data_IF_265533256101
#
_entry.id   IF_265533256101
#
_cell.length_a   1.000
_cell.length_b   1.000
_cell.length_c   1.000
_cell.angle_alpha   90.00
_cell.angle_beta   90.00
_cell.angle_gamma   90.00
#
_symmetry.space_group_name_H-M   'P 1'
#
loop_
_entity.id
_entity.type
_entity.pdbx_description
1 polymer ?
#
# COMPACT_ATOMS: atom_id res chain seq x y z
N UNK A 1 -9.47 13.62 -1.61
CA UNK A 1 -8.95 13.29 -2.74
C UNK A 1 -7.37 12.70 -2.10
N UNK A 2 -6.14 11.67 -2.75
CA UNK A 2 -5.40 11.97 -3.05
C UNK A 2 -5.02 12.55 -4.10
N UNK A 3 -3.72 13.60 -3.81
CA UNK A 3 -3.24 14.89 -4.55
C UNK A 3 -1.88 15.56 -4.13
N UNK A 4 -0.92 14.73 -3.19
CA UNK A 4 0.66 14.92 -2.83
C UNK A 4 1.41 14.01 -4.05
N UNK A 5 2.25 14.75 -4.78
CA UNK A 5 3.12 14.05 -5.81
C UNK A 5 4.06 13.21 -4.98
N UNK A 6 4.77 11.96 -5.52
CA UNK A 6 5.99 11.30 -4.39
C UNK A 6 6.76 11.70 -4.93
N UNK A 7 7.58 11.98 -3.16
CA UNK A 7 8.86 12.91 -3.04
C UNK A 7 9.89 12.23 -3.49
N UNK A 8 10.34 12.20 -4.70
CA UNK A 8 11.26 11.74 -6.12
C UNK A 8 13.01 12.27 -5.09
N UNK A 9 12.91 13.20 -4.59
CA UNK A 9 13.73 14.33 -4.53
C UNK A 9 14.20 13.47 -2.67
N UNK A 10 13.19 13.00 -2.09
CA UNK A 10 13.54 12.41 -0.84
C UNK A 10 14.05 10.75 -0.53
N UNK A 11 13.00 10.47 -1.67
CA UNK A 11 13.56 8.69 -2.17
C UNK A 11 14.50 8.41 -2.60
N UNK A 12 15.29 9.56 -3.29
CA UNK A 12 16.81 9.41 -3.82
C UNK A 12 17.50 10.09 -2.63
N UNK A 13 17.77 10.73 -2.14
CA UNK A 13 18.45 10.84 -0.83
C UNK A 13 18.30 9.69 -0.26
N UNK A 14 17.01 8.64 0.23
CA UNK A 14 16.97 7.47 1.00
C UNK A 14 17.49 6.21 0.77
N UNK A 15 17.39 5.64 -0.38
CA UNK A 15 16.87 4.98 -1.14
C UNK A 15 18.21 4.74 -2.53
N UNK A 16 18.65 3.70 -2.59
CA UNK A 16 19.60 3.18 -3.88
C UNK A 16 18.45 2.03 -4.27
N UNK A 17 18.41 2.31 -5.74
CA UNK A 17 17.88 1.40 -6.93
C UNK A 17 18.29 0.54 -7.75
N UNK A 18 18.07 -0.80 -7.85
CA UNK A 18 18.54 -1.37 -8.57
C UNK A 18 17.44 -2.07 -9.55
N UNK A 19 16.81 -1.85 -10.59
CA UNK A 19 15.87 -2.22 -11.85
C UNK A 19 16.34 -3.42 -12.62
N UNK A 20 15.33 -3.92 -12.67
CA UNK A 20 15.56 -5.28 -13.78
C UNK A 20 14.74 -5.48 -14.32
N UNK A 21 14.71 -5.57 -15.82
CA UNK A 21 13.25 -6.27 -16.45
C UNK A 21 13.81 -7.51 -17.60
N UNK A 22 13.12 -7.83 -17.39
CA UNK A 22 12.84 -9.60 -18.55
C UNK A 22 11.59 -9.72 -18.91
N UNK A 23 11.41 -9.69 -19.71
CA UNK A 23 9.84 -9.63 -20.84
C UNK A 23 9.16 -9.10 -20.10
N UNK A 24 7.75 -9.87 -19.76
CA UNK A 24 7.04 -9.21 -18.79
C UNK A 24 7.22 -9.37 -17.56
N UNK A 25 8.40 -9.37 -16.84
CA UNK A 25 8.75 -8.74 -15.26
C UNK A 25 10.11 -7.94 -15.37
N UNK A 26 9.06 -6.96 -14.54
CA UNK A 26 9.63 -5.99 -13.71
C UNK A 26 10.30 -6.48 -12.48
N UNK A 27 11.78 -5.96 -11.77
CA UNK A 27 12.24 -6.11 -10.36
C UNK A 27 12.71 -4.65 -10.48
N UNK A 28 12.14 -4.67 -8.99
CA UNK A 28 12.95 -3.26 -8.25
C UNK A 28 13.40 -3.32 -7.14
N UNK A 29 14.71 -3.70 -6.67
CA UNK A 29 15.43 -3.25 -5.45
C UNK A 29 15.58 -2.38 -5.16
N UNK A 30 15.45 -1.84 -3.78
CA UNK A 30 15.43 -0.27 -3.27
C UNK A 30 16.07 -0.90 -1.49
N UNK A 31 16.98 -0.63 -1.49
CA UNK A 31 17.93 -0.51 -0.39
C UNK A 31 18.16 0.72 0.47
N UNK A 32 18.19 1.04 1.46
CA UNK A 32 18.65 1.80 2.52
C UNK A 32 20.05 2.08 2.27
N UNK A 33 20.03 3.69 1.57
CA UNK A 33 21.52 4.55 1.45
C UNK A 33 21.96 5.30 2.64
N UNK A 34 20.59 5.94 3.49
CA UNK A 34 21.43 6.51 4.66
C UNK A 34 19.98 6.46 5.42
N UNK A 35 20.11 6.19 7.27
CA UNK A 35 18.81 6.32 7.90
C UNK A 35 18.19 7.81 7.19
N UNK A 36 17.24 7.66 7.82
CA UNK A 36 15.75 8.58 7.44
C UNK A 36 16.49 10.31 8.51
N UNK A 37 16.21 11.14 7.83
CA UNK A 37 16.56 12.92 8.37
C UNK A 37 15.02 13.45 8.56
N UNK A 38 14.56 14.51 9.20
CA UNK A 38 13.72 15.63 9.46
C UNK A 38 13.37 15.77 8.22
N UNK A 39 14.16 16.17 7.10
CA UNK A 39 13.68 16.83 5.90
C UNK A 39 13.17 15.19 4.65
N UNK A 40 13.56 13.93 4.73
CA UNK A 40 13.24 12.80 4.28
C UNK A 40 11.41 12.54 5.06
N UNK A 41 11.77 12.64 6.30
CA UNK A 41 10.35 12.44 6.95
C UNK A 41 9.41 13.27 6.91
N UNK A 42 9.53 14.49 6.52
CA UNK A 42 9.07 15.50 6.74
C UNK A 42 7.65 15.03 4.89
N UNK A 43 8.57 15.05 4.19
CA UNK A 43 8.41 14.71 2.81
C UNK A 43 7.56 13.64 2.51
N UNK A 44 7.93 12.46 3.27
CA UNK A 44 6.82 11.24 3.41
C UNK A 44 5.67 11.62 4.12
N UNK A 45 5.53 12.27 5.15
CA UNK A 45 4.73 12.45 5.81
C UNK A 45 3.27 13.85 4.56
N UNK A 46 4.09 14.25 4.06
CA UNK A 46 2.96 14.98 3.20
C UNK A 46 2.52 14.12 2.30
N UNK A 47 3.01 13.25 1.75
CA UNK A 47 2.32 11.94 0.60
C UNK A 47 1.49 11.02 1.90
N UNK A 48 2.04 10.66 2.74
CA UNK A 48 1.12 10.11 4.06
C UNK A 48 -0.25 10.32 4.30
N UNK A 49 -0.16 11.72 4.53
CA UNK A 49 -1.34 13.13 4.69
C UNK A 49 -2.35 12.79 3.82
N UNK A 50 -1.88 12.98 2.43
CA UNK A 50 -2.64 12.89 1.56
C UNK A 50 -3.41 11.53 1.01
N UNK A 51 -2.64 10.04 1.23
CA UNK A 51 -2.94 9.23 1.33
C UNK A 51 -4.15 8.70 2.34
N UNK A 52 -4.00 8.92 3.28
CA UNK A 52 -4.73 9.00 4.73
C UNK A 52 -6.41 9.31 4.27
N UNK A 53 -6.43 10.33 3.64
CA UNK A 53 -6.84 11.75 4.09
C UNK A 53 -8.75 11.66 4.47
N UNK A 54 -9.15 10.39 3.05
CA UNK A 54 -10.09 9.95 2.67
C UNK A 54 -10.29 9.47 3.63
N UNK A 55 -9.95 7.96 4.32
CA UNK A 55 -10.42 7.03 5.22
C UNK A 55 -10.26 7.50 6.96
N UNK A 56 -9.49 9.01 7.15
CA UNK A 56 -9.50 9.77 7.86
C UNK A 56 -11.09 10.02 8.46
N UNK A 57 -10.90 11.24 7.10
CA UNK A 57 -12.73 11.39 7.53
C UNK A 57 -13.59 10.61 7.49
N UNK A 58 -13.85 9.57 6.63
CA UNK A 58 -14.45 8.47 6.82
C UNK A 58 -15.08 7.76 8.40
N UNK A 59 -13.58 7.45 8.95
CA UNK A 59 -13.64 6.66 10.01
C UNK A 59 -13.54 7.70 11.49
N UNK A 60 -13.30 8.99 11.58
CA UNK A 60 -13.60 10.07 12.51
C UNK A 60 -15.07 10.50 11.77
N UNK A 61 -15.77 10.32 10.93
CA UNK A 61 -17.21 10.76 10.92
C UNK A 61 -18.33 9.68 11.55
N UNK A 62 -17.28 8.70 11.48
CA UNK A 62 -17.92 7.30 11.78
C UNK A 62 -18.11 7.41 13.38
N UNK A 63 -16.86 7.38 14.08
CA UNK A 63 -16.63 7.82 15.72
C UNK A 63 -17.14 8.89 16.18
N UNK A 64 -17.63 9.77 15.31
CA UNK A 64 -18.37 10.99 15.61
C UNK A 64 -17.40 11.77 16.39
N UNK A 65 -15.85 11.95 15.51
CA UNK A 65 -15.11 12.88 16.23
C UNK A 65 -15.13 13.60 14.95
N UNK A 66 -15.05 15.15 15.72
CA UNK A 66 -15.21 16.52 15.40
C UNK A 66 -13.54 16.59 14.52
N UNK A 67 -14.01 17.26 12.99
CA UNK A 67 -12.40 17.59 12.43
C UNK A 67 -12.55 18.85 12.33
N UNK A 68 -13.38 19.35 13.42
CA UNK A 68 -13.40 21.23 13.13
C UNK A 68 -12.10 22.12 14.30
N UNK A 69 -11.20 22.64 13.76
CA UNK A 69 -9.90 23.33 14.40
C UNK A 69 -10.44 23.79 15.61
N UNK A 70 -12.03 24.65 15.91
CA UNK A 70 -12.21 25.17 17.16
C UNK A 70 -12.80 24.34 18.36
N UNK A 71 -12.92 22.79 17.47
CA UNK A 71 -13.27 22.08 18.76
C UNK A 71 -12.21 21.80 19.75
N UNK A 72 -12.73 22.57 21.26
CA UNK A 72 -11.65 21.58 22.18
C UNK A 72 -11.95 20.61 22.78
N UNK A 73 -12.48 19.24 22.16
CA UNK A 73 -12.23 18.26 22.52
C UNK A 73 -10.73 17.84 22.87
N UNK A 74 -10.66 18.11 23.69
CA UNK A 74 -8.55 17.17 24.28
C UNK A 74 -9.01 15.96 23.86
N UNK A 75 -8.43 15.43 23.06
CA UNK A 75 -7.44 13.96 23.05
C UNK A 75 -8.41 12.76 22.67
N UNK A 76 -8.80 13.24 21.73
CA UNK A 76 -9.93 11.76 21.33
C UNK A 76 -8.89 10.98 20.95
N UNK A 77 -8.76 9.41 21.98
CA UNK A 77 -7.59 8.75 22.01
C UNK A 77 -7.86 7.46 21.00
N UNK A 78 -9.15 7.66 20.07
CA UNK A 78 -9.54 6.78 18.74
C UNK A 78 -8.76 7.79 17.47
N UNK A 79 -7.46 8.70 17.21
CA UNK A 79 -7.49 9.34 16.23
C UNK A 79 -6.78 8.37 15.29
N UNK A 80 -7.70 8.27 14.00
CA UNK A 80 -6.98 7.82 13.20
C UNK A 80 -6.15 8.24 12.24
N UNK A 81 -4.62 7.57 11.70
CA UNK A 81 -4.17 6.55 11.42
C UNK A 81 -3.79 6.26 13.12
N UNK A 82 -2.40 7.22 13.92
CA UNK A 82 -1.66 7.02 14.76
C UNK A 82 -2.38 6.26 15.89
N UNK A 83 -3.50 5.69 16.35
CA UNK A 83 -4.45 5.10 17.32
C UNK A 83 -4.44 3.56 17.03
N UNK A 84 -4.12 2.86 15.92
CA UNK A 84 -3.99 2.01 15.30
C UNK A 84 -2.75 1.45 15.81
N UNK A 85 -2.62 -0.10 15.61
CA UNK A 85 -1.85 -0.94 16.16
C UNK A 85 -0.68 -1.25 15.78
N UNK A 86 0.31 -1.21 15.74
CA UNK A 86 1.64 -0.94 14.98
C UNK A 86 1.33 -1.97 13.50
N UNK A 87 1.00 -3.81 13.75
CA UNK A 87 0.83 -4.37 12.93
C UNK A 87 0.28 -3.84 11.56
N UNK A 88 -1.28 -2.91 11.90
CA UNK A 88 -1.87 -2.63 11.21
C UNK A 88 -1.30 -1.62 10.40
N UNK A 89 -0.37 -0.52 10.80
CA UNK A 89 0.40 1.07 10.33
C UNK A 89 1.46 0.21 9.58
N UNK A 90 1.72 -0.55 9.63
CA UNK A 90 2.57 -1.83 8.84
C UNK A 90 2.05 -2.22 7.28
N UNK A 91 0.98 -2.48 7.58
CA UNK A 91 0.13 -3.05 6.53
C UNK A 91 -0.72 -1.60 5.52
N UNK A 92 -0.62 -0.75 6.15
CA UNK A 92 -0.81 0.64 5.43
C UNK A 92 -0.13 1.20 5.21
N UNK A 93 1.18 1.54 5.88
CA UNK A 93 2.89 1.12 5.05
C UNK A 93 3.18 1.02 3.88
N UNK A 94 2.85 -0.06 3.77
CA UNK A 94 2.92 -0.95 2.44
C UNK A 94 2.20 -0.87 1.18
N UNK A 95 0.86 -0.11 1.61
CA UNK A 95 0.21 0.04 0.49
C UNK A 95 0.50 1.55 0.23
N UNK A 96 0.59 2.40 1.29
CA UNK A 96 0.93 3.81 0.56
C UNK A 96 2.60 3.83 -0.24
N UNK A 97 3.38 3.02 0.46
CA UNK A 97 4.36 3.29 -0.26
C UNK A 97 4.78 2.25 -1.66
N UNK A 98 3.58 1.50 -1.84
CA UNK A 98 3.55 0.64 -3.36
C UNK A 98 2.94 1.62 -4.02
N UNK A 99 1.96 3.10 -3.99
CA UNK A 99 1.68 3.55 -4.66
C UNK A 99 2.83 4.77 -5.08
N UNK A 100 3.71 5.16 -3.94
CA UNK A 100 4.51 6.07 -3.87
C UNK A 100 5.51 5.52 -4.93
N UNK A 101 5.77 4.25 -5.04
CA UNK A 101 7.11 4.09 -6.26
C UNK A 101 6.25 3.73 -7.01
N UNK A 102 5.43 3.02 -7.69
CA UNK A 102 3.95 3.00 -9.10
C UNK A 102 4.35 4.25 -9.65
N UNK A 103 4.38 5.83 -8.55
CA UNK A 103 4.12 6.79 -9.35
C UNK A 103 5.93 7.46 -9.22
N UNK A 104 6.64 7.60 -8.22
CA UNK A 104 8.12 7.20 -8.29
C UNK A 104 9.55 6.99 -9.21
N UNK A 105 9.17 5.79 -9.74
CA UNK A 105 9.65 5.03 -10.39
C UNK A 105 9.63 4.25 -11.74
N UNK A 106 10.34 4.02 -12.51
CA UNK A 106 9.92 3.41 -13.73
C UNK A 106 9.41 1.97 -13.39
N UNK A 107 8.29 1.11 -13.67
CA UNK A 107 7.62 -0.17 -13.57
C UNK A 107 7.74 -0.51 -15.27
N UNK A 108 7.79 -2.24 -15.18
CA UNK A 108 7.48 -2.97 -16.12
C UNK A 108 6.22 -1.94 -17.52
N UNK A 109 6.64 -1.60 -18.43
CA UNK A 109 5.62 -1.20 -19.26
C UNK A 109 6.05 0.34 -19.35
N UNK A 110 6.62 0.77 -18.98
CA UNK A 110 6.73 2.08 -18.58
C UNK A 110 5.27 3.43 -18.50
N UNK A 111 4.15 2.61 -17.47
CA UNK A 111 3.28 3.45 -18.15
C UNK A 111 3.21 4.29 -16.81
N UNK A 112 2.49 5.68 -17.11
CA UNK A 112 1.96 6.62 -16.19
C UNK A 112 0.94 6.28 -15.58
N UNK A 113 1.42 5.98 -14.11
CA UNK A 113 0.15 5.36 -13.14
C UNK A 113 -0.53 6.66 -12.41
N UNK A 114 -1.55 6.52 -12.08
CA UNK A 114 -2.00 7.59 -11.35
C UNK A 114 -2.97 7.07 -10.12
N UNK A 115 -2.84 7.81 -9.12
CA UNK A 115 -3.49 6.92 -7.90
C UNK A 115 -4.92 7.94 -7.43
N UNK A 116 -5.43 7.96 -7.89
CA UNK A 116 -6.33 8.98 -7.16
C UNK A 116 -6.61 8.96 -5.81
N UNK A 117 -7.11 8.04 -5.13
CA UNK A 117 -7.66 7.95 -3.69
C UNK A 117 -6.76 6.27 -3.16
N UNK A 118 -6.48 6.16 -2.44
CA UNK A 118 -6.10 4.87 -1.68
C UNK A 118 -7.06 4.40 -0.58
N UNK A 119 -7.53 2.80 -0.99
CA UNK A 119 -8.99 2.39 -0.55
C UNK A 119 -9.11 2.25 0.62
N UNK A 120 -8.15 2.62 1.80
CA UNK A 120 -8.28 2.38 3.14
C UNK A 120 -9.18 2.79 4.05
N UNK A 121 -10.26 3.23 3.57
CA UNK A 121 -12.08 3.76 3.74
C UNK A 121 -12.42 2.42 3.98
N UNK A 122 -12.25 0.91 2.81
CA UNK A 122 -12.95 0.35 2.72
C UNK A 122 -12.09 -1.02 3.90
N UNK A 123 -11.61 -0.29 5.06
CA UNK A 123 -10.65 -1.01 6.07
C UNK A 123 -11.75 -1.44 7.08
N UNK A 124 -12.83 -1.69 7.04
CA UNK A 124 -13.94 -2.14 7.89
C UNK A 124 -13.52 -1.94 9.25
N UNK A 125 -12.73 -3.16 9.44
CA UNK A 125 -12.26 -3.24 11.03
C UNK A 125 -11.56 -2.47 11.48
N UNK A 126 -10.52 -1.70 10.32
CA UNK A 126 -10.22 -0.21 11.20
C UNK A 126 -10.73 0.82 11.69
N UNK A 127 -11.89 0.86 11.33
CA UNK A 127 -13.12 1.92 11.29
C UNK A 127 -14.18 1.64 12.63
N UNK A 128 -14.09 0.46 12.55
CA UNK A 128 -15.02 -0.61 14.11
C UNK A 128 -13.78 -0.37 14.95
N UNK A 129 -12.59 -0.39 15.11
CA UNK A 129 -11.28 -0.61 15.76
C UNK A 129 -11.63 0.69 16.33
N UNK A 130 -11.65 1.84 15.65
CA UNK A 130 -11.38 3.49 15.94
C UNK A 130 -12.66 3.41 16.34
N UNK A 131 -14.42 3.53 16.13
CA UNK A 131 -15.23 3.77 17.15
C UNK A 131 -15.08 3.08 18.28
N UNK A 132 -14.88 1.91 18.63
CA UNK A 132 -14.67 1.49 19.57
C UNK A 132 -13.61 2.30 21.00
N UNK A 133 -12.02 2.02 20.15
CA UNK A 133 -11.38 3.20 21.05
C UNK A 133 -12.25 4.47 21.61
N UNK A 134 -12.88 5.25 20.64
CA UNK A 134 -13.71 6.59 21.25
C UNK A 134 -14.19 6.64 22.51
N UNK A 135 -14.62 5.48 22.57
CA UNK A 135 -15.69 4.90 23.47
C UNK A 135 -15.11 4.20 25.04
N UNK A 136 -14.05 3.35 24.27
CA UNK A 136 -13.63 2.77 25.55
C UNK A 136 -12.05 2.74 25.23
N UNK A 137 -11.49 3.19 25.62
CA UNK A 137 -9.87 3.80 25.65
C UNK A 137 -9.21 2.18 26.04
N UNK A 138 -9.84 1.65 27.04
CA UNK A 138 -8.94 -0.12 27.35
C UNK A 138 -9.28 -1.47 26.47
N UNK A 139 -10.84 -1.20 24.79
CA UNK A 139 -10.69 -1.92 24.15
C UNK A 139 -9.55 -2.04 23.32
N UNK A 140 -8.54 -1.98 23.37
CA UNK A 140 -7.31 -2.48 22.77
C UNK A 140 -7.30 -3.84 22.53
N UNK A 141 -7.24 -4.12 20.52
CA UNK A 141 -7.21 -5.53 20.77
C UNK A 141 -5.90 -5.34 18.71
N UNK A 142 -6.01 -6.57 18.26
CA UNK A 142 -5.35 -6.67 16.85
C UNK A 142 -6.69 -6.38 16.06
N UNK A 143 -6.13 -5.54 15.03
CA UNK A 143 -7.29 -5.29 13.84
C UNK A 143 -6.97 -6.20 12.94
N UNK A 144 -7.76 -7.07 12.16
CA UNK A 144 -7.29 -7.82 11.29
C UNK A 144 -7.05 -6.97 9.63
N UNK A 145 -6.85 -7.40 8.44
CA UNK A 145 -6.60 -7.02 7.79
C UNK A 145 -7.50 -6.96 6.90
N UNK A 146 -7.28 -6.26 5.44
CA UNK A 146 -8.73 -5.91 4.70
C UNK A 146 -8.69 -7.21 3.59
N UNK A 147 -9.48 -7.55 3.50
CA UNK A 147 -9.94 -8.14 1.96
C UNK A 147 -9.94 -7.43 0.86
N UNK A 148 -8.89 -8.64 -0.23
CA UNK A 148 -9.04 -8.02 -1.75
C UNK A 148 -7.96 -7.39 -1.96
N UNK A 149 -7.57 -6.54 -2.65
CA UNK A 149 -6.16 -6.13 -2.94
C UNK A 149 -6.11 -4.59 -2.47
N UNK A 150 -4.11 -5.14 -1.96
CA UNK A 150 -3.88 -4.19 -1.11
C UNK A 150 -3.46 -2.29 -1.58
N UNK A 151 -3.70 -2.86 -3.13
CA UNK A 151 -3.42 -1.36 -4.16
C UNK A 151 -3.98 -1.44 -5.30
N UNK A 152 -4.64 -0.21 -5.33
CA UNK A 152 -4.68 -0.32 -6.78
C UNK A 152 -4.59 1.42 -7.52
N UNK A 153 -3.39 1.20 -8.62
CA UNK A 153 -3.59 2.22 -9.56
C UNK A 153 -4.21 2.23 -11.18
N UNK A 154 -4.72 3.08 -11.71
CA UNK A 154 -5.00 3.23 -13.18
C UNK A 154 -4.10 4.49 -14.20
N UNK A 155 -4.19 3.38 -15.35
CA UNK A 155 -3.31 4.54 -16.59
C UNK A 155 -4.80 4.87 -16.98
N UNK A 156 -4.70 5.92 -17.29
CA UNK A 156 -6.34 6.90 -17.74
C UNK A 156 -5.54 7.99 -19.00
N UNK A 157 -6.26 7.02 -20.81
CA UNK A 157 -5.93 8.40 -21.60
C UNK A 157 -6.38 9.43 -21.63
N UNK A 158 -5.93 10.38 -22.51
CA UNK A 158 -6.22 11.97 -22.90
C UNK A 158 -7.53 11.88 -22.71
N UNK A 159 -8.46 11.03 -22.99
CA UNK A 159 -9.96 11.11 -22.83
C UNK A 159 -10.58 11.04 -21.68
N UNK A 160 -10.14 10.14 -20.49
CA UNK A 160 -10.59 9.97 -19.58
C UNK A 160 -10.32 8.41 -19.58
N UNK A 161 -10.49 7.50 -20.57
CA UNK A 161 -10.68 6.37 -20.44
C UNK A 161 -9.40 5.40 -19.27
N UNK A 162 -9.70 4.53 -18.87
CA UNK A 162 -9.07 3.92 -18.19
C UNK A 162 -8.61 2.56 -18.79
N UNK A 163 -7.66 2.37 -19.42
CA UNK A 163 -6.57 1.27 -20.42
C UNK A 163 -5.94 0.36 -19.72
N UNK A 164 -5.76 0.27 -18.05
CA UNK A 164 -4.58 -0.51 -17.82
C UNK A 164 -5.02 -0.29 -16.00
N UNK A 165 -4.54 -1.44 -15.33
CA UNK A 165 -4.69 -0.88 -14.04
C UNK A 165 -3.54 -2.33 -13.28
N UNK A 166 -2.87 -1.72 -12.23
CA UNK A 166 -1.95 -2.47 -11.28
C UNK A 166 -3.13 -2.31 -9.94
N UNK A 167 -2.59 -3.33 -9.80
CA UNK A 167 -3.39 -4.21 -8.07
C UNK A 167 -2.41 -5.06 -7.89
N UNK A 168 -2.03 -4.70 -6.14
CA UNK A 168 -0.93 -4.73 -5.20
C UNK A 168 -0.67 -5.55 -4.32
N UNK A 169 -0.12 -6.36 -3.48
CA UNK A 169 0.24 -7.35 -2.60
C UNK A 169 1.40 -6.59 -1.75
N UNK A 170 1.17 -5.59 -0.72
CA UNK A 170 2.57 -5.49 0.05
C UNK A 170 2.18 -6.55 1.40
N UNK A 171 3.71 -6.89 1.35
CA UNK A 171 4.25 -7.91 2.92
C UNK A 171 5.29 -6.93 3.48
N UNK A 172 5.05 -6.92 4.49
CA UNK A 172 5.93 -6.56 5.94
C UNK A 172 6.58 -7.04 6.54
N UNK A 173 8.19 -7.37 6.71
CA UNK A 173 8.75 -8.30 7.56
C UNK A 173 9.74 -7.47 8.22
N UNK A 174 10.30 -7.95 9.56
CA UNK A 174 11.01 -7.17 10.45
C UNK A 174 12.54 -7.90 10.01
N UNK A 175 12.74 -8.95 9.32
CA UNK A 175 13.70 -9.72 8.93
C UNK A 175 13.27 -10.84 7.62
N UNK A 176 13.89 -10.54 6.62
CA UNK A 176 13.85 -11.29 5.58
C UNK A 176 14.74 -12.51 5.22
N UNK A 177 14.40 -13.67 5.62
CA UNK A 177 14.97 -14.40 5.86
C UNK A 177 14.80 -15.67 4.41
N UNK A 178 15.17 -16.81 3.91
CA UNK A 178 14.59 -17.60 2.99
C UNK A 178 13.66 -18.46 3.72
N UNK A 179 13.62 -18.57 4.71
CA UNK A 179 12.27 -19.28 5.73
C UNK A 179 11.23 -18.06 5.39
N UNK A 180 11.22 -17.31 5.95
CA UNK A 180 10.31 -15.97 5.40
C UNK A 180 9.58 -16.31 4.38
N UNK A 181 10.38 -15.41 3.72
CA UNK A 181 9.91 -15.74 2.10
C UNK A 181 9.04 -16.32 1.57
N UNK A 182 9.68 -17.50 2.03
CA UNK A 182 9.28 -19.12 1.32
C UNK A 182 7.97 -19.07 2.06
N UNK A 183 7.76 -18.90 3.43
CA UNK A 183 6.31 -19.47 4.74
C UNK A 183 5.63 -17.99 3.74
N UNK A 184 5.46 -16.66 3.43
CA UNK A 184 5.10 -15.77 2.58
C UNK A 184 4.55 -15.97 1.69
N UNK A 185 5.60 -16.45 0.75
CA UNK A 185 5.58 -16.73 -1.03
C UNK A 185 4.86 -17.92 -1.55
N UNK A 186 4.82 -19.15 -0.70
CA UNK A 186 4.62 -20.27 -0.81
C UNK A 186 2.84 -20.58 0.01
N UNK A 187 2.84 -20.20 1.24
CA UNK A 187 2.53 -20.39 2.06
C UNK A 187 3.17 -21.32 3.21
N UNK A 188 2.25 -21.47 4.57
CA UNK A 188 2.95 -22.48 6.04
C UNK A 188 2.66 -23.95 5.86
N UNK A 189 3.97 -24.18 6.06
CA UNK A 189 3.83 -25.49 5.51
C UNK A 189 3.02 -26.72 6.67
N UNK A 190 2.54 -27.45 5.92
CA UNK A 190 1.37 -28.49 6.20
C UNK A 190 2.09 -30.17 6.20
N UNK A 191 1.56 -30.71 7.10
CA UNK A 191 1.87 -32.48 6.74
C UNK A 191 2.80 -32.69 8.09
N UNK A 192 2.78 -33.93 8.31
CA UNK A 192 3.12 -34.99 9.18
C UNK A 192 4.92 -34.39 9.26
N UNK A 193 5.31 -34.38 10.64
CA UNK A 193 6.61 -33.58 11.02
C UNK A 193 7.68 -34.69 10.41
N UNK A 194 8.75 -33.78 9.66
CA UNK A 194 9.77 -34.39 8.97
C UNK A 194 8.98 -34.53 7.65
N UNK A 195 7.80 -34.63 7.06
CA UNK A 195 7.83 -34.14 5.26
C UNK A 195 6.85 -33.10 4.96
N UNK A 196 7.11 -32.02 6.55
CA UNK A 196 5.91 -30.94 6.49
C UNK A 196 6.60 -29.94 4.86
N UNK A 197 5.33 -29.72 4.23
CA UNK A 197 5.44 -29.38 2.47
C UNK A 197 4.86 -27.82 2.74
N UNK A 198 5.07 -26.95 1.72
CA UNK A 198 4.30 -25.34 1.76
C UNK A 198 2.96 -25.96 1.40
N UNK A 199 1.72 -25.25 1.45
CA UNK A 199 0.56 -25.56 1.20
C UNK A 199 0.57 -25.08 0.24
N UNK A 200 1.03 -24.12 -0.72
CA UNK A 200 0.98 -23.33 -2.10
C UNK A 200 -0.49 -22.80 -1.22
N UNK A 201 -0.55 -22.00 -0.51
CA UNK A 201 -1.51 -21.09 -0.13
C UNK A 201 -1.01 -19.03 0.02
N UNK A 202 0.36 -18.85 -0.27
CA UNK A 202 0.76 -17.73 -0.19
C UNK A 202 0.79 -16.91 -1.43
N UNK A 203 1.56 -15.85 -1.61
CA UNK A 203 1.30 -14.78 -2.46
C UNK A 203 1.22 -15.39 -4.03
N UNK A 204 2.22 -16.25 -4.27
CA UNK A 204 2.30 -17.00 -5.88
C UNK A 204 0.86 -17.28 -5.80
N UNK A 205 0.06 -17.84 -4.79
CA UNK A 205 -1.39 -18.34 -5.19
C UNK A 205 -2.52 -17.31 -5.18
N UNK A 206 -2.20 -16.30 -4.34
CA UNK A 206 -3.50 -15.15 -4.37
C UNK A 206 -3.17 -14.83 -6.22
N UNK A 207 -1.55 -14.12 -6.33
CA UNK A 207 -1.70 -13.45 -7.34
C UNK A 207 -2.08 -14.39 -8.33
N UNK A 208 -2.09 -15.55 -8.29
CA UNK A 208 -1.85 -16.94 -10.21
C UNK A 208 -3.77 -16.49 -10.20
N UNK A 209 -4.39 -16.34 -9.32
CA UNK A 209 -5.63 -16.92 -8.74
C UNK A 209 -6.43 -15.30 -9.27
N UNK A 210 -5.94 -14.25 -8.81
CA UNK A 210 -6.59 -13.17 -8.80
C UNK A 210 -7.88 -12.60 -10.16
N UNK A 211 -8.84 -11.90 -9.96
CA UNK A 211 -9.87 -11.68 -10.77
C UNK A 211 -8.70 -10.45 -11.68
N UNK A 212 -9.68 -10.97 -12.83
CA UNK A 212 -8.94 -10.20 -14.17
C UNK A 212 -9.36 -8.75 -13.90
N UNK A 213 -10.46 -8.34 -13.26
CA UNK A 213 -10.89 -7.39 -12.56
C UNK A 213 -11.49 -7.17 -11.21
N UNK A 214 -10.50 -6.67 -10.42
CA UNK A 214 -10.61 -7.09 -8.87
C UNK A 214 -11.78 -6.20 -8.11
N UNK A 215 -12.31 -6.47 -7.18
CA UNK A 215 -13.09 -6.16 -6.08
C UNK A 215 -12.39 -4.41 -6.24
N UNK A 216 -11.34 -3.96 -5.84
CA UNK A 216 -10.55 -2.99 -5.58
C UNK A 216 -10.95 -1.91 -6.76
N UNK A 217 -11.12 -2.50 -8.10
CA UNK A 217 -11.94 -1.14 -8.55
C UNK A 217 -13.10 -0.90 -8.92
N UNK A 218 -14.12 -1.71 -7.93
CA UNK A 218 -15.53 -1.21 -8.04
C UNK A 218 -15.13 0.02 -6.88
N UNK A 219 -14.08 -0.69 -5.37
CA UNK A 219 -14.24 0.48 -4.75
C UNK A 219 -13.47 1.70 -5.46
N UNK A 220 -12.67 1.57 -5.77
CA UNK A 220 -12.23 3.02 -6.53
C UNK A 220 -13.23 3.81 -7.12
N UNK A 221 -14.21 2.83 -8.24
CA UNK A 221 -15.58 3.75 -8.88
C UNK A 221 -16.15 4.14 -8.04
N UNK A 222 -16.21 3.53 -6.52
CA UNK A 222 -17.75 3.99 -5.83
C UNK A 222 -16.85 5.33 -5.09
N UNK A 223 -15.53 5.39 -4.60
CA UNK A 223 -14.95 6.39 -4.16
C UNK A 223 -15.20 7.90 -4.78
N UNK A 224 -14.85 7.90 -6.56
CA UNK A 224 -14.62 8.34 -7.42
C UNK A 224 -16.05 9.28 -7.57
N UNK A 225 -17.16 8.41 -7.27
CA UNK A 225 -18.38 9.00 -7.42
C UNK A 225 -19.12 9.36 -6.40
N UNK A 226 -18.47 9.09 -5.31
CA UNK A 226 -18.87 9.97 -3.75
C UNK A 226 -17.98 11.14 -4.02
N UNK A 227 -16.38 11.23 -4.15
CA UNK A 227 -15.83 12.58 -3.24
C UNK A 227 -15.56 13.65 -4.75
N UNK A 228 -15.50 13.06 -5.81
CA UNK A 228 -15.14 14.02 -7.00
C UNK A 228 -15.80 13.28 -8.85
N UNK A 229 -17.29 13.20 -8.38
CA UNK A 229 -17.92 12.86 -9.90
C UNK A 229 -17.76 13.70 -10.84
N UNK A 230 -17.37 15.18 -10.94
CA UNK A 230 -17.62 16.21 -11.77
C UNK A 230 -16.32 16.15 -12.45
N UNK A 231 -14.98 15.66 -11.70
CA UNK A 231 -13.61 15.54 -12.09
C UNK A 231 -13.24 14.44 -12.53
N UNK A 232 -13.82 12.71 -12.32
CA UNK A 232 -13.81 11.93 -12.91
C UNK A 232 -14.77 11.77 -13.83
N UNK A 233 -15.60 12.37 -14.73
CA UNK A 233 -16.94 11.81 -14.54
C UNK A 233 -16.82 10.65 -16.26
N UNK A 234 -15.50 11.08 -17.05
CA UNK A 234 -15.12 10.21 -17.98
C UNK A 234 -14.43 8.97 -17.46
N UNK A 235 -13.54 8.93 -16.43
CA UNK A 235 -12.90 7.78 -15.28
C UNK A 235 -14.02 6.64 -15.37
N UNK A 236 -15.04 7.64 -14.66
CA UNK A 236 -16.11 6.52 -13.78
C UNK A 236 -16.49 5.92 -15.09
N UNK A 237 -16.89 6.35 -16.11
CA UNK A 237 -17.95 6.11 -16.89
C UNK A 237 -17.20 5.15 -17.87
N UNK A 238 -15.76 5.33 -17.79
CA UNK A 238 -14.83 4.19 -18.42
C UNK A 238 -15.29 3.13 -17.44
N UNK A 239 -14.60 2.85 -16.23
CA UNK A 239 -14.70 1.91 -15.23
C UNK A 239 -16.52 1.25 -15.41
N UNK A 240 -17.50 2.07 -15.67
CA UNK A 240 -18.57 1.44 -15.50
C UNK A 240 -18.87 0.21 -16.63
N UNK A 241 -18.23 0.28 -17.68
CA UNK A 241 -17.71 -0.35 -18.93
C UNK A 241 -17.30 -1.94 -18.35
N UNK A 242 -15.80 -1.37 -17.47
CA UNK A 242 -14.54 -2.13 -17.66
C UNK A 242 -15.73 -3.18 -16.79
N UNK A 243 -16.15 -2.51 -15.39
CA UNK A 243 -17.38 -3.27 -14.53
C UNK A 243 -18.38 -4.00 -14.83
N UNK A 244 -19.19 -3.85 -16.01
CA UNK A 244 -19.95 -4.43 -16.52
C UNK A 244 -20.06 -5.89 -16.61
N UNK A 245 -21.36 -6.68 -15.71
CA UNK A 245 -21.20 -7.91 -15.73
C UNK A 245 -21.72 -8.27 -17.18
N UNK A 246 -21.93 -7.81 -18.19
CA UNK A 246 -21.88 -8.41 -19.33
C UNK A 246 -21.70 -7.37 -20.39
N UNK A 247 -20.23 -8.11 -21.23
CA UNK A 247 -19.64 -7.45 -22.27
C UNK A 247 -18.88 -6.74 -21.74
N UNK A 248 -17.76 -6.64 -20.48
CA UNK A 248 -17.29 -5.79 -20.15
C UNK A 248 -15.63 -5.54 -21.14
N UNK A 249 -15.89 -4.10 -21.04
CA UNK A 249 -14.72 -3.10 -21.87
C UNK A 249 -12.98 -4.68 -21.43
N UNK A 250 -12.33 -4.81 -22.32
CA UNK A 250 -11.16 -5.19 -21.86
C UNK A 250 -10.57 -4.35 -21.12
N UNK A 251 -9.70 -4.57 -20.31
CA UNK A 251 -8.67 -3.82 -19.37
C UNK A 251 -7.01 -4.42 -19.01
N UNK A 252 -6.23 -4.21 -19.19
CA UNK A 252 -4.81 -5.20 -18.87
C UNK A 252 -4.77 -5.10 -17.31
N UNK A 253 -3.89 -6.31 -17.00
CA UNK A 253 -3.71 -5.76 -15.26
C UNK A 253 -2.72 -6.19 -15.29
N UNK A 254 -1.71 -4.93 -14.39
CA UNK A 254 -0.12 -5.62 -13.66
C UNK A 254 -0.38 -6.06 -12.32
N UNK A 255 0.32 -6.78 -12.27
CA UNK A 255 0.55 -7.35 -10.63
C UNK A 255 1.48 -6.99 -9.92
N UNK A 256 1.46 -6.22 -8.81
CA UNK A 256 2.56 -5.93 -8.56
C UNK A 256 2.78 -6.66 -7.05
N UNK A 257 4.10 -6.81 -6.26
CA UNK A 257 4.11 -7.79 -4.91
C UNK A 257 5.46 -6.50 -4.45
N UNK A 258 4.97 -6.05 -3.36
CA UNK A 258 6.00 -5.52 -2.08
C UNK A 258 6.02 -6.05 -0.88
N UNK A 259 7.76 -6.22 -1.13
CA UNK A 259 8.46 -6.63 0.08
C UNK A 259 8.93 -5.85 0.77
N UNK A 260 8.42 -5.56 1.46
CA UNK A 260 8.88 -4.46 2.58
C UNK A 260 9.76 -4.66 3.81
N UNK A 261 10.79 -4.55 4.28
CA UNK A 261 11.60 -4.73 5.95
C UNK A 261 12.95 -4.99 5.95
N UNK A 262 13.20 -5.46 6.85
CA UNK A 262 14.55 -5.92 7.48
C UNK A 262 15.08 -6.64 6.70
N UNK A 263 16.89 -5.84 7.21
CA UNK A 263 16.98 -7.45 6.03
C UNK A 263 17.75 -8.38 6.60
N UNK A 264 18.09 -9.49 5.95
CA UNK A 264 18.56 -10.86 7.03
C UNK A 264 20.06 -10.64 7.71
N UNK A 265 20.73 -11.51 8.54
CA UNK A 265 21.34 -10.84 9.24
C UNK A 265 22.96 -10.89 8.67
N UNK A 266 22.77 -12.18 7.29
CA UNK A 266 24.16 -11.88 6.58
C UNK A 266 24.30 -11.69 5.15
N UNK A 267 22.78 -11.21 4.43
CA UNK A 267 22.43 -10.27 3.59
C UNK A 267 23.50 -9.33 3.00
N UNK A 268 23.76 -9.48 1.69
CA UNK A 268 24.77 -8.72 0.96
C UNK A 268 23.90 -7.73 0.38
N UNK A 269 24.80 -7.02 0.36
CA UNK A 269 24.19 -5.27 -0.75
C UNK A 269 23.78 -6.26 -2.54
N UNK A 270 22.97 -5.02 -2.67
CA UNK A 270 22.22 -5.25 -4.08
C UNK A 270 21.95 -6.72 -4.23
N UNK A 271 21.48 -7.82 -3.11
CA UNK A 271 21.34 -9.09 -3.42
C UNK A 271 19.26 -9.30 -2.88
N UNK A 272 18.68 -9.33 -4.20
CA UNK A 272 17.27 -9.26 -4.16
C UNK A 272 16.42 -10.66 -3.53
N UNK A 273 15.25 -10.73 -2.84
CA UNK A 273 14.96 -11.65 -2.28
C UNK A 273 14.16 -12.66 -3.26
N UNK A 274 13.55 -12.54 -4.24
CA UNK A 274 13.45 -12.81 -5.01
C UNK A 274 14.07 -12.81 -6.71
N UNK A 275 14.44 -14.24 -7.23
CA UNK A 275 16.01 -14.19 -8.68
C UNK A 275 14.93 -12.75 -9.22
N UNK A 276 15.76 -12.20 -10.20
CA UNK A 276 15.14 -11.28 -10.70
C UNK A 276 15.91 -10.99 -12.20
N UNK A 277 16.77 -12.24 -12.60
CA UNK A 277 17.34 -12.22 -13.82
C UNK A 277 16.28 -13.36 -14.68
N UNK A 278 15.49 -13.72 -14.08
CA UNK A 278 14.34 -14.85 -15.21
C UNK A 278 12.75 -14.70 -14.48
N UNK A 279 12.02 -14.70 -14.92
CA UNK A 279 10.64 -14.22 -14.34
C UNK A 279 10.41 -15.36 -13.54
N UNK A 280 10.00 -15.18 -11.90
CA UNK A 280 9.81 -16.37 -10.91
C UNK A 280 8.81 -17.43 -11.81
N UNK A 281 9.45 -19.08 -11.64
CA UNK A 281 8.85 -20.12 -12.12
C UNK A 281 7.27 -20.41 -11.21
N UNK A 282 7.00 -20.06 -10.15
CA UNK A 282 5.60 -19.99 -9.80
C UNK A 282 4.95 -18.97 -10.06
N UNK A 283 4.94 -17.88 -11.11
CA UNK A 283 4.21 -16.91 -11.26
C UNK A 283 3.34 -17.34 -12.75
N UNK A 284 2.74 -17.97 -12.87
CA UNK A 284 1.67 -18.58 -13.88
C UNK A 284 0.42 -17.80 -14.61
N UNK A 285 0.13 -16.75 -13.86
CA UNK A 285 -1.03 -15.39 -14.16
C UNK A 285 -0.75 -15.47 -15.74
N UNK A 286 0.71 -14.87 -16.40
CA UNK A 286 1.30 -14.52 -17.80
C UNK A 286 0.79 -13.16 -17.82
N UNK A 287 0.45 -12.28 -16.87
CA UNK A 287 0.38 -10.73 -16.97
C UNK A 287 1.79 -10.20 -17.07
N UNK A 288 1.35 -8.93 -17.08
CA UNK A 288 2.91 -8.17 -16.40
C UNK A 288 2.96 -7.92 -15.27
N UNK A 289 4.14 -9.09 -14.27
CA UNK A 289 4.64 -8.52 -12.99
C UNK A 289 5.60 -7.92 -12.78
N UNK A 290 5.21 -6.70 -12.13
CA UNK A 290 6.30 -5.81 -10.94
C UNK A 290 6.59 -6.70 -9.67
N UNK A 291 7.79 -6.45 -9.23
CA UNK A 291 8.34 -6.94 -7.90
C UNK A 291 9.13 -5.73 -7.51
N UNK A 292 8.80 -5.12 -6.19
CA UNK A 292 9.59 -4.59 -5.73
C UNK A 292 9.83 -5.19 -4.31
N UNK A 293 11.14 -4.77 -3.74
CA UNK A 293 11.98 -5.11 -2.56
C UNK A 293 12.01 -4.11 -1.69
N UNK A 294 11.65 -3.51 -0.92
CA UNK A 294 12.62 -2.64 -0.03
C UNK A 294 12.96 -3.03 1.72
N UNK A 295 14.07 -2.79 1.33
CA UNK A 295 15.14 -2.97 2.12
C UNK A 295 15.94 -1.98 3.49
N UNK A 296 15.24 -2.34 4.25
CA UNK A 296 15.58 -0.67 5.26
C UNK A 296 16.03 -1.53 6.77
N UNK A 297 17.01 -0.78 7.36
CA UNK A 297 16.90 -1.44 9.01
C UNK A 297 16.18 -1.33 9.86
N UNK A 298 15.58 0.28 9.44
CA UNK A 298 15.25 1.11 10.54
C UNK A 298 13.90 0.86 11.05
N UNK A 299 13.31 0.11 9.93
CA UNK A 299 11.91 0.13 9.62
C UNK A 299 10.65 0.69 10.55
N UNK A 300 10.49 -0.30 11.66
CA UNK A 300 9.35 0.48 12.65
C UNK A 300 9.71 1.38 13.03
N UNK A 301 10.85 2.08 12.98
CA UNK A 301 11.23 3.40 13.53
C UNK A 301 11.12 4.76 12.73
N UNK A 302 10.88 4.11 11.79
CA UNK A 302 10.50 4.65 10.29
C UNK A 302 8.91 5.07 10.01
N UNK A 303 8.45 3.77 10.89
CA UNK A 303 6.67 3.86 10.54
C UNK A 303 6.21 4.78 11.50
N UNK A 304 7.11 4.35 13.16
CA UNK A 304 6.28 5.36 14.33
C UNK A 304 6.23 7.09 13.89
N UNK A 305 7.63 7.22 13.40
CA UNK A 305 7.64 8.57 12.87
C UNK A 305 6.89 9.06 12.33
N UNK A 306 6.81 8.46 10.78
CA UNK A 306 6.02 9.17 10.11
C UNK A 306 4.46 9.07 10.77
N UNK A 307 3.69 8.00 11.18
CA UNK A 307 2.27 7.59 11.47
C UNK A 307 2.57 8.84 13.04
N UNK A 308 3.43 8.91 13.60
CA UNK A 308 3.37 9.94 15.03
C UNK A 308 2.92 11.79 14.25
N UNK A 309 3.94 11.77 12.89
CA UNK A 309 3.71 12.79 12.54
C UNK A 309 2.36 13.50 11.75
N UNK A 310 1.82 12.61 11.49
CA UNK A 310 0.45 12.31 10.41
C UNK A 310 -0.74 12.75 12.05
N UNK A 311 -1.07 13.78 11.14
CA UNK A 311 -2.52 14.55 11.72
C UNK A 311 -2.25 15.74 13.22
N UNK A 312 -0.50 15.66 13.36
CA UNK A 312 0.05 16.28 14.30
C UNK A 312 -0.25 17.82 14.26
N UNK A 313 -1.45 18.09 14.78
CA UNK A 313 -1.70 19.70 15.02
C UNK A 313 0.13 20.26 15.56
N UNK A 314 0.22 21.21 14.67
CA UNK A 314 1.60 21.94 15.33
C UNK A 314 1.19 21.84 16.88
N UNK A 315 2.14 21.75 17.53
CA UNK A 315 2.13 21.93 19.11
C UNK A 315 1.83 23.47 19.16
N UNK A 316 0.82 24.17 20.08
CA UNK A 316 0.84 25.17 19.60
C UNK A 316 2.10 26.01 19.91
N UNK A 317 2.40 27.18 19.32
CA UNK A 317 3.39 27.70 19.83
C UNK A 317 3.79 28.53 20.79
N UNK A 318 4.94 27.87 21.37
CA UNK A 318 5.41 27.94 22.42
C UNK A 318 5.99 29.25 22.23
N UNK A 319 5.15 30.81 22.60
CA UNK A 319 5.25 31.92 22.15
C UNK A 319 4.31 32.93 22.73
N UNK A 320 3.99 33.04 24.01
CA UNK A 320 3.74 34.37 25.30
C UNK A 320 4.91 34.59 25.99
#
# INVERSE_FOLDING_TARGET
MHTAPPPKKALNKWLINYPSEVGNYGHLLLEQKQSVDTEIIDAMIQYFESAHLDARECFHKLARISLHPDNDEIGCIGQYPVALPLKTRKGLFGEVMSGMFTEAYKFIGEHEWVIPVFLFRNHEDAGQYIYTLNRDPDRKREVLGRKGDDFIAIVVDQEGNVNRFIAGEAKWRGSWTKSVLDTVMLGPKSGPEGEKVHNNKGVWHEVNRALAVPLGLEQLHTILHECEPDKYASVIASLDRILAHRNPDPVERTDLILLAGGPAKKRKKATSLIPWKDVPFEYEAGRDLQIVEMIIEDGDDVINTIYGGLWAKVAADASI
#
